data_IF_138739138716
#
_entry.id   IF_138739138716
#
_cell.length_a   1.000
_cell.length_b   1.000
_cell.length_c   1.000
_cell.angle_alpha   90.00
_cell.angle_beta   90.00
_cell.angle_gamma   90.00
#
_symmetry.space_group_name_H-M   'P 1'
#
loop_
_entity.id
_entity.type
_entity.pdbx_description
1 polymer ?
#
# COMPACT_ATOMS: atom_id res chain seq x y z
N UNK A 1 21.64 14.91 10.62
CA UNK A 1 21.50 15.41 9.00
C UNK A 1 20.37 14.05 8.08
N UNK A 2 21.33 13.50 7.82
CA UNK A 2 20.76 12.34 6.82
C UNK A 2 19.56 11.41 7.62
N UNK A 3 19.48 10.99 8.73
CA UNK A 3 18.10 10.68 9.46
C UNK A 3 17.06 11.71 9.64
N UNK A 4 17.12 12.60 9.58
CA UNK A 4 15.78 13.41 9.09
C UNK A 4 15.59 13.48 7.77
N UNK A 5 16.26 13.72 6.72
CA UNK A 5 16.13 14.14 5.41
C UNK A 5 15.79 12.67 5.17
N UNK A 6 15.75 11.27 5.65
CA UNK A 6 15.36 10.36 5.34
C UNK A 6 13.83 10.49 5.62
N UNK A 7 13.66 10.24 7.15
CA UNK A 7 12.59 10.41 7.67
C UNK A 7 11.01 11.39 6.74
N UNK A 8 11.99 12.68 6.43
CA UNK A 8 10.95 13.42 5.66
C UNK A 8 10.58 12.61 4.52
N UNK A 9 11.26 12.19 3.64
CA UNK A 9 10.81 11.74 2.43
C UNK A 9 9.88 10.35 2.52
N UNK A 10 10.40 9.45 3.70
CA UNK A 10 9.66 8.20 3.82
C UNK A 10 7.53 8.92 4.14
N UNK A 11 7.80 10.13 4.82
CA UNK A 11 6.98 10.64 5.29
C UNK A 11 6.15 11.11 4.20
N UNK A 12 6.53 12.16 3.01
CA UNK A 12 6.37 12.83 2.05
C UNK A 12 5.97 11.86 0.88
N UNK A 13 6.46 10.65 0.68
CA UNK A 13 6.29 10.06 -0.58
C UNK A 13 4.64 9.12 -0.16
N UNK A 14 4.37 8.81 0.61
CA UNK A 14 2.93 8.12 0.43
C UNK A 14 1.39 9.39 0.93
N UNK A 15 2.30 10.11 1.26
CA UNK A 15 1.23 11.39 1.21
C UNK A 15 0.85 12.22 -0.04
N UNK A 16 1.96 12.20 -0.74
CA UNK A 16 1.77 12.49 -2.02
C UNK A 16 1.08 11.42 -2.87
N UNK A 17 1.04 10.02 -2.83
CA UNK A 17 0.82 8.95 -3.27
C UNK A 17 -0.60 9.10 -3.14
N UNK A 18 -0.94 9.26 -1.74
CA UNK A 18 -2.68 9.43 -1.20
C UNK A 18 -3.02 10.57 -2.07
N UNK A 19 -2.56 11.70 -2.07
CA UNK A 19 -3.26 12.63 -2.89
C UNK A 19 -3.54 12.43 -4.63
N UNK A 20 -2.62 11.75 -4.74
CA UNK A 20 -2.60 11.44 -6.61
C UNK A 20 -3.64 10.14 -6.07
N UNK A 21 -4.04 9.44 -5.59
CA UNK A 21 -4.56 8.90 -5.53
C UNK A 21 -6.37 8.77 -5.29
N UNK A 22 -6.50 9.50 -4.34
CA UNK A 22 -7.72 10.21 -4.29
C UNK A 22 -8.34 11.20 -5.36
N UNK A 23 -7.39 11.90 -6.22
CA UNK A 23 -7.65 12.99 -7.10
C UNK A 23 -8.24 11.79 -8.34
N UNK A 24 -7.38 10.77 -8.80
CA UNK A 24 -7.86 9.41 -9.70
C UNK A 24 -9.11 8.96 -9.55
N UNK A 25 -9.29 8.70 -8.15
CA UNK A 25 -10.36 7.95 -7.37
C UNK A 25 -11.99 9.29 -7.73
N UNK A 26 -11.80 10.03 -7.12
CA UNK A 26 -12.82 11.11 -7.31
C UNK A 26 -13.37 11.35 -9.46
N UNK A 27 -12.02 11.03 -10.10
CA UNK A 27 -12.26 11.71 -11.28
C UNK A 27 -13.13 10.23 -11.91
N UNK A 28 -12.48 8.98 -11.44
CA UNK A 28 -13.65 7.84 -11.72
C UNK A 28 -15.06 7.85 -11.30
N UNK A 29 -15.04 8.26 -10.26
CA UNK A 29 -16.67 8.26 -9.98
C UNK A 29 -17.34 9.52 -10.31
N UNK A 30 -17.09 10.76 -10.30
CA UNK A 30 -17.67 11.85 -11.44
C UNK A 30 -17.96 11.16 -12.85
N UNK A 31 -17.08 10.61 -13.51
CA UNK A 31 -17.33 10.16 -14.89
C UNK A 31 -18.08 8.67 -14.48
N UNK A 32 -17.97 7.62 -13.78
CA UNK A 32 -19.56 6.58 -13.23
C UNK A 32 -20.59 6.90 -13.16
N UNK A 33 -20.39 8.20 -12.39
CA UNK A 33 -21.91 8.95 -11.96
C UNK A 33 -22.96 9.43 -13.07
N UNK A 34 -21.98 10.55 -13.95
CA UNK A 34 -22.46 10.80 -15.23
C UNK A 34 -22.91 10.15 -16.29
N UNK A 35 -22.10 8.56 -16.00
CA UNK A 35 -22.98 7.52 -16.88
C UNK A 35 -23.63 6.67 -16.92
N UNK A 36 -24.18 6.83 -15.05
CA UNK A 36 -24.93 6.00 -14.65
C UNK A 36 -26.53 6.02 -15.32
N UNK A 37 -27.27 5.23 -15.81
CA UNK A 37 -28.84 5.20 -16.40
C UNK A 37 -29.56 6.09 -15.06
N UNK A 38 -30.99 6.73 -15.39
CA UNK A 38 -31.64 7.53 -14.83
C UNK A 38 -32.70 6.68 -13.56
N UNK A 39 -32.68 5.23 -14.07
CA UNK A 39 -33.47 4.32 -13.31
C UNK A 39 -32.68 3.98 -12.19
N UNK A 40 -31.42 4.11 -12.04
CA UNK A 40 -30.59 3.44 -10.51
C UNK A 40 -30.77 5.24 -9.63
N UNK A 41 -30.72 5.95 -10.24
CA UNK A 41 -31.25 7.25 -9.74
C UNK A 41 -32.33 7.48 -8.52
N UNK A 42 -33.30 6.68 -9.09
CA UNK A 42 -34.92 6.73 -8.72
C UNK A 42 -34.68 5.60 -7.67
N UNK A 43 -34.23 4.58 -7.48
CA UNK A 43 -34.89 3.23 -7.04
C UNK A 43 -33.45 3.06 -5.35
N UNK A 44 -32.44 4.14 -5.49
CA UNK A 44 -31.72 4.56 -4.62
C UNK A 44 -31.14 5.61 -4.29
N UNK A 45 -31.09 6.21 -2.86
CA UNK A 45 -31.13 7.59 -3.29
C UNK A 45 -29.68 7.26 -3.21
N UNK A 46 -28.94 8.54 -4.12
CA UNK A 46 -27.63 8.36 -4.90
C UNK A 46 -26.27 8.73 -3.77
N UNK A 47 -27.16 8.92 -2.81
CA UNK A 47 -26.16 10.06 -1.36
C UNK A 47 -26.28 8.74 -0.82
N UNK A 48 -26.57 7.08 -0.58
CA UNK A 48 -26.04 5.99 0.02
C UNK A 48 -25.40 5.36 -0.64
N UNK A 49 -25.37 5.07 -1.87
CA UNK A 49 -23.72 4.50 -2.80
C UNK A 49 -22.95 5.81 -2.79
N UNK A 50 -23.10 6.76 -2.69
CA UNK A 50 -21.93 7.56 -2.48
C UNK A 50 -21.38 7.66 -0.93
N UNK A 51 -21.87 7.40 -0.44
CA UNK A 51 -21.67 7.40 1.35
C UNK A 51 -21.01 6.20 1.39
N UNK A 52 -21.47 4.81 1.05
CA UNK A 52 -20.63 3.75 1.36
C UNK A 52 -18.72 3.56 0.59
N UNK A 53 -19.79 4.11 -1.16
CA UNK A 53 -18.38 4.18 -1.46
C UNK A 53 -16.94 4.73 -0.90
N UNK A 54 -17.53 6.85 -0.78
CA UNK A 54 -16.25 7.17 -0.19
C UNK A 54 -16.65 6.58 1.53
N UNK A 55 -16.84 5.89 1.89
CA UNK A 55 -16.39 5.33 3.09
C UNK A 55 -15.72 4.23 2.93
N UNK A 56 -15.81 3.25 1.68
CA UNK A 56 -15.08 2.10 1.16
C UNK A 56 -13.56 2.98 0.77
N UNK A 57 -13.63 4.36 0.15
CA UNK A 57 -12.56 4.71 -0.40
C UNK A 57 -11.57 5.39 0.58
N UNK A 58 -12.25 6.23 1.74
CA UNK A 58 -11.40 7.07 2.71
C UNK A 58 -10.98 5.73 3.67
N UNK A 59 -11.57 4.29 3.92
CA UNK A 59 -10.98 3.46 4.28
C UNK A 59 -9.39 2.55 3.48
N UNK A 60 -9.72 2.72 2.11
CA UNK A 60 -8.12 2.55 1.45
C UNK A 60 -7.82 3.06 1.48
N UNK A 61 -7.85 4.76 1.13
CA UNK A 61 -6.60 5.53 1.35
C UNK A 61 -6.08 6.00 2.70
N UNK A 62 -6.51 5.58 3.41
CA UNK A 62 -6.04 5.64 5.38
C UNK A 62 -5.30 4.62 5.43
N UNK A 63 -5.96 2.92 4.80
CA UNK A 63 -5.15 1.79 5.31
C UNK A 63 -4.40 1.82 4.31
N UNK A 64 -4.24 1.83 3.00
CA UNK A 64 -3.34 1.50 2.00
C UNK A 64 -2.16 2.13 1.92
N UNK A 65 -1.74 3.24 2.47
CA UNK A 65 -0.17 3.48 2.62
C UNK A 65 0.48 3.49 4.00
N UNK A 66 -0.35 2.66 4.58
CA UNK A 66 0.08 2.35 5.93
C UNK A 66 0.31 0.71 5.98
N UNK A 67 -0.50 -0.07 5.22
CA UNK A 67 -0.30 -1.04 4.71
C UNK A 67 1.62 -1.21 3.79
N UNK A 68 1.26 0.11 2.86
CA UNK A 68 2.30 -0.20 1.97
C UNK A 68 3.96 -0.07 2.78
N UNK A 69 3.64 0.92 3.97
CA UNK A 69 4.80 1.24 4.44
C UNK A 69 5.34 0.04 5.33
N UNK A 70 4.31 -0.57 6.37
CA UNK A 70 4.67 -1.89 6.62
C UNK A 70 5.24 -2.99 6.14
N UNK A 71 4.48 -2.96 5.08
CA UNK A 71 5.11 -4.07 4.17
C UNK A 71 6.62 -3.86 3.77
N UNK A 72 7.06 -2.23 3.18
CA UNK A 72 8.37 -1.88 2.78
C UNK A 72 9.11 -1.76 4.03
N UNK A 73 8.87 -1.93 5.19
CA UNK A 73 9.39 -1.90 6.46
C UNK A 73 9.93 -3.21 6.68
N UNK A 74 8.84 -4.05 6.73
CA UNK A 74 8.92 -5.33 7.13
C UNK A 74 10.07 -6.65 6.08
N UNK A 75 9.93 -5.63 4.65
CA UNK A 75 10.87 -6.62 3.45
C UNK A 75 12.53 -5.80 3.82
N UNK A 76 12.67 -4.66 3.95
CA UNK A 76 13.70 -4.18 4.53
C UNK A 76 14.55 -4.91 5.79
N UNK A 77 13.56 -5.09 6.89
CA UNK A 77 14.17 -5.97 7.78
C UNK A 77 14.43 -7.02 7.80
N UNK A 78 13.84 -8.15 6.77
CA UNK A 78 13.87 -9.31 6.72
C UNK A 78 15.30 -9.48 5.65
N UNK A 79 15.92 -8.13 4.99
CA UNK A 79 16.65 -7.91 3.95
C UNK A 79 18.10 -7.66 4.49
N UNK A 80 17.84 -6.71 5.73
CA UNK A 80 18.57 -6.73 6.76
C UNK A 80 18.85 -7.70 7.88
N UNK A 81 18.29 -7.91 8.32
CA UNK A 81 18.46 -9.48 9.16
C UNK A 81 19.23 -10.27 8.42
N UNK A 82 18.41 -10.86 7.01
CA UNK A 82 19.47 -11.58 6.15
C UNK A 82 20.76 -11.13 5.91
N UNK A 83 21.55 -10.01 5.60
CA UNK A 83 22.53 -9.46 5.37
C UNK A 83 23.49 -9.64 6.52
N UNK A 84 23.08 -9.28 7.78
CA UNK A 84 23.48 -9.33 9.27
C UNK A 84 24.02 -10.36 9.83
N UNK A 85 23.43 -11.54 9.00
CA UNK A 85 23.50 -12.81 9.67
C UNK A 85 24.34 -13.49 8.52
N UNK A 86 24.80 -13.20 7.56
CA UNK A 86 25.08 -13.69 6.70
C UNK A 86 26.71 -13.21 6.48
N UNK A 87 26.89 -11.65 7.10
CA UNK A 87 28.19 -11.39 7.20
C UNK A 87 28.51 -11.83 8.89
N UNK A 88 28.23 -11.81 9.67
CA UNK A 88 28.81 -12.42 10.89
C UNK A 88 28.73 -13.88 10.80
N UNK A 89 27.83 -14.62 10.37
CA UNK A 89 28.44 -16.02 10.49
C UNK A 89 28.14 -16.47 8.90
N UNK A 90 29.02 -16.30 8.11
CA UNK A 90 29.19 -17.16 6.51
C UNK A 90 28.70 -18.83 6.35
N UNK A 91 29.32 -19.59 7.28
CA UNK A 91 28.55 -20.33 7.03
C UNK A 91 27.33 -20.98 7.16
N UNK A 92 26.80 -20.02 8.11
CA UNK A 92 25.28 -20.16 7.59
C UNK A 92 24.17 -19.87 6.31
N UNK A 93 25.21 -19.36 5.85
CA UNK A 93 24.56 -19.34 3.99
C UNK A 93 24.41 -20.11 3.56
N UNK A 94 25.61 -21.26 3.72
CA UNK A 94 25.40 -22.60 3.20
C UNK A 94 24.55 -23.93 3.96
N UNK A 95 24.00 -23.21 4.49
CA UNK A 95 22.66 -24.14 5.42
C UNK A 95 21.35 -23.49 4.63
N UNK A 96 20.97 -22.60 4.77
CA UNK A 96 20.14 -21.59 3.71
C UNK A 96 19.76 -21.96 2.54
N UNK A 97 20.76 -22.49 1.82
CA UNK A 97 20.96 -22.74 0.11
C UNK A 97 20.04 -23.60 0.26
N UNK A 98 20.62 -25.30 0.82
CA UNK A 98 19.41 -26.29 0.89
C UNK A 98 18.52 -25.99 0.94
N UNK A 99 17.62 -25.53 2.20
CA UNK A 99 16.74 -25.19 2.76
C UNK A 99 15.92 -24.39 2.01
N UNK A 100 16.22 -23.46 1.30
CA UNK A 100 15.71 -22.32 0.48
C UNK A 100 15.13 -23.20 -1.40
N UNK A 101 15.83 -24.20 -1.12
CA UNK A 101 15.62 -24.66 -2.42
C UNK A 101 14.19 -25.88 -2.26
N UNK A 102 15.14 -26.43 -1.18
CA UNK A 102 13.54 -27.21 -0.50
C UNK A 102 12.10 -26.82 -0.56
N UNK A 103 12.34 -25.07 -0.26
CA UNK A 103 11.00 -24.79 0.16
C UNK A 103 10.58 -24.83 -0.97
N UNK A 104 11.63 -24.42 -2.16
CA UNK A 104 11.06 -23.65 -3.42
C UNK A 104 10.36 -24.81 -4.02
N UNK A 105 10.40 -26.20 -3.53
CA UNK A 105 10.66 -27.65 -4.36
C UNK A 105 9.09 -28.23 -3.59
#
# INVERSE_FOLDING_TARGET
>A
FGQGFTSFFSDLAPALGSLHAAKVLHSMLLENVLRAPMTMFDTTPVGRILSRFSKDVESVDQKMPQVINDCIWCAFEVLATIVVISLSTPIFLAVIVPIAFLYYF
#
